data_IF_807876715399
#
_entry.id   IF_807876715399
#
_cell.length_a   1.000
_cell.length_b   1.000
_cell.length_c   1.000
_cell.angle_alpha   90.00
_cell.angle_beta   90.00
_cell.angle_gamma   90.00
#
_symmetry.space_group_name_H-M   'P 1'
#
loop_
_entity.id
_entity.type
_entity.pdbx_description
1 polymer ?
#
# COMPACT_ATOMS: atom_id res chain seq x y z
N UNK A 1 3.89 11.16 5.88
CA UNK A 1 2.09 10.26 6.19
C UNK A 1 2.33 9.89 4.71
N UNK A 2 1.60 9.04 5.08
CA UNK A 2 1.73 7.59 4.01
C UNK A 2 0.17 8.39 2.70
N UNK A 3 -0.02 8.69 1.86
CA UNK A 3 -0.46 9.14 0.63
C UNK A 3 -1.51 8.25 0.49
N UNK A 4 -3.15 8.57 -0.14
CA UNK A 4 -3.70 7.42 -0.23
C UNK A 4 -3.67 7.13 -1.79
N UNK A 5 -3.95 5.83 -2.02
CA UNK A 5 -2.83 4.89 -2.97
C UNK A 5 -3.60 5.39 -3.96
N UNK A 6 -4.91 5.84 -4.50
CA UNK A 6 -5.38 6.08 -5.78
C UNK A 6 -5.09 7.72 -5.99
N UNK A 7 -4.70 8.55 -5.28
CA UNK A 7 -4.56 10.15 -5.31
C UNK A 7 -2.83 9.76 -5.74
N UNK A 8 -2.13 9.61 -5.23
CA UNK A 8 -0.87 9.84 -5.66
C UNK A 8 0.05 10.23 -6.85
N UNK A 9 -1.19 9.36 -7.79
CA UNK A 9 -0.33 9.47 -9.13
C UNK A 9 -1.56 9.70 -10.08
N UNK A 10 -1.30 10.68 -11.26
CA UNK A 10 -1.82 10.72 -12.46
C UNK A 10 -2.40 10.06 -12.97
N UNK A 11 -1.49 8.37 -13.02
CA UNK A 11 -1.63 7.19 -13.69
C UNK A 11 -3.03 6.53 -12.77
N UNK A 12 -2.99 6.53 -11.73
CA UNK A 12 -3.61 6.33 -10.92
C UNK A 12 -5.00 6.26 -10.42
N UNK A 13 -4.88 7.92 -10.33
CA UNK A 13 -6.16 8.33 -10.82
C UNK A 13 -7.21 8.61 -12.39
N UNK A 14 -6.30 8.61 -12.94
CA UNK A 14 -6.76 7.60 -14.40
C UNK A 14 -7.49 6.63 -14.18
N UNK A 15 -6.67 5.12 -13.76
CA UNK A 15 -7.11 4.05 -13.95
C UNK A 15 -8.22 3.73 -12.70
N UNK A 16 -8.19 4.23 -11.66
CA UNK A 16 -9.45 4.53 -10.82
C UNK A 16 -10.51 5.62 -11.60
N UNK A 17 -10.92 5.92 -12.46
CA UNK A 17 -11.91 6.81 -12.85
C UNK A 17 -12.17 5.92 -14.25
N UNK A 18 -11.51 5.30 -14.71
CA UNK A 18 -11.71 4.26 -15.83
C UNK A 18 -11.92 2.92 -15.06
N UNK A 19 -11.79 2.44 -14.65
CA UNK A 19 -12.49 1.62 -13.52
C UNK A 19 -13.77 1.50 -13.65
N UNK A 20 -14.32 2.52 -12.80
CA UNK A 20 -15.71 3.39 -12.57
C UNK A 20 -16.45 3.19 -13.61
N UNK A 21 -15.92 3.83 -14.38
CA UNK A 21 -16.68 4.31 -16.00
C UNK A 21 -17.08 3.07 -16.48
N UNK A 22 -15.87 1.65 -16.81
CA UNK A 22 -16.23 0.54 -17.53
C UNK A 22 -17.45 -0.08 -16.20
N UNK A 23 -17.29 -0.16 -14.96
CA UNK A 23 -18.54 -0.67 -14.09
C UNK A 23 -19.86 0.28 -14.70
N UNK A 24 -20.02 1.36 -14.58
CA UNK A 24 -20.93 2.50 -15.23
C UNK A 24 -21.87 1.55 -16.62
N UNK A 25 -20.50 1.81 -17.40
CA UNK A 25 -20.82 0.99 -18.89
C UNK A 25 -21.78 -0.34 -18.45
N UNK A 26 -21.47 -1.30 -17.67
CA UNK A 26 -21.37 -2.50 -17.68
C UNK A 26 -23.04 -2.24 -17.11
N UNK A 27 -23.26 -1.59 -15.77
CA UNK A 27 -24.48 -1.03 -15.13
C UNK A 27 -25.75 -0.42 -16.48
N UNK A 28 -25.16 0.33 -16.76
CA UNK A 28 -25.89 0.86 -18.17
C UNK A 28 -26.50 -0.07 -18.82
N UNK A 29 -26.06 -1.01 -19.76
CA UNK A 29 -26.05 -2.21 -20.56
C UNK A 29 -27.25 -2.85 -19.41
N UNK A 30 -26.57 -3.37 -18.95
CA UNK A 30 -27.78 -4.20 -17.61
C UNK A 30 -29.36 -3.60 -17.68
N UNK A 31 -28.91 -2.18 -17.38
CA UNK A 31 -30.47 -1.40 -16.56
C UNK A 31 -31.34 -1.63 -18.09
N UNK A 32 -30.63 -0.98 -18.94
CA UNK A 32 -31.46 -1.08 -20.35
C UNK A 32 -32.00 -2.64 -20.81
N UNK A 33 -31.17 -3.17 -20.67
CA UNK A 33 -31.48 -4.78 -21.26
C UNK A 33 -32.61 -5.58 -20.28
N UNK A 34 -32.38 -5.33 -19.00
CA UNK A 34 -33.38 -6.53 -17.94
C UNK A 34 -34.45 -5.28 -17.88
N UNK A 35 -34.40 -4.12 -17.76
CA UNK A 35 -35.51 -3.27 -16.64
C UNK A 35 -36.63 -2.16 -17.89
N UNK A 36 -35.73 -2.25 -19.50
CA UNK A 36 -36.34 -1.81 -20.29
C UNK A 36 -36.79 -0.40 -20.34
N UNK A 37 -35.62 0.48 -19.66
CA UNK A 37 -35.71 2.02 -19.08
C UNK A 37 -35.20 2.52 -20.08
N UNK A 38 -36.16 4.03 -20.82
CA UNK A 38 -35.21 4.99 -21.40
C UNK A 38 -33.55 4.82 -21.07
N UNK A 39 -32.70 4.79 -22.55
CA UNK A 39 -31.45 5.21 -22.45
C UNK A 39 -30.70 6.13 -21.73
N UNK A 40 -31.32 6.81 -21.94
CA UNK A 40 -31.27 8.35 -21.21
C UNK A 40 -30.96 8.37 -19.50
N UNK A 41 -31.74 7.89 -19.37
CA UNK A 41 -32.55 7.40 -17.92
C UNK A 41 -31.63 6.54 -17.39
N UNK A 42 -31.28 5.54 -17.80
CA UNK A 42 -30.26 4.50 -17.78
C UNK A 42 -29.20 4.96 -17.46
N UNK A 43 -28.45 6.16 -18.64
CA UNK A 43 -26.78 5.94 -18.71
C UNK A 43 -26.86 7.64 -17.15
N UNK A 44 -28.26 8.38 -17.08
CA UNK A 44 -27.74 9.24 -15.88
C UNK A 44 -27.66 8.20 -14.71
N UNK A 45 -28.50 7.37 -14.21
CA UNK A 45 -28.56 6.17 -13.62
C UNK A 45 -27.51 5.80 -12.67
N UNK A 46 -27.14 5.14 -13.58
CA UNK A 46 -25.86 3.88 -14.14
C UNK A 46 -24.18 5.17 -13.63
N UNK A 47 -23.90 6.46 -14.10
CA UNK A 47 -23.19 7.55 -14.16
C UNK A 47 -23.34 7.84 -12.71
N UNK A 48 -23.96 8.21 -12.28
CA UNK A 48 -24.53 8.81 -10.75
C UNK A 48 -24.56 7.93 -9.67
N UNK A 49 -24.61 6.61 -9.77
CA UNK A 49 -24.48 5.46 -9.08
C UNK A 49 -23.28 5.17 -8.66
N UNK A 50 -22.59 5.15 -9.63
CA UNK A 50 -21.16 4.73 -9.29
C UNK A 50 -20.07 5.97 -9.64
N UNK A 51 -20.45 7.11 -9.82
CA UNK A 51 -19.72 8.24 -9.29
C UNK A 51 -20.16 8.54 -7.70
N UNK A 52 -21.29 8.22 -7.28
CA UNK A 52 -21.36 8.63 -5.44
C UNK A 52 -21.25 8.22 -4.73
N UNK A 53 -20.77 6.17 -5.10
CA UNK A 53 -19.95 5.44 -4.76
C UNK A 53 -18.42 5.53 -4.45
N UNK A 54 -18.35 6.12 -5.90
CA UNK A 54 -16.71 5.84 -6.10
C UNK A 54 -16.15 7.08 -5.30
N UNK A 55 -17.04 8.15 -5.06
CA UNK A 55 -16.38 9.49 -3.82
C UNK A 55 -16.24 9.21 -2.98
N UNK A 56 -17.47 8.38 -2.08
CA UNK A 56 -17.69 7.74 -1.02
C UNK A 56 -16.10 6.87 -0.75
N UNK A 57 -16.22 5.86 -1.87
CA UNK A 57 -15.16 4.97 -1.04
C UNK A 57 -13.58 5.15 -0.84
N UNK A 58 -13.47 6.57 -1.01
CA UNK A 58 -11.96 7.30 -0.78
C UNK A 58 -12.06 7.33 0.44
N UNK A 59 -13.00 7.45 1.07
CA UNK A 59 -13.47 7.87 2.74
C UNK A 59 -13.03 6.66 3.35
N UNK A 60 -13.15 5.14 2.55
CA UNK A 60 -13.04 3.61 3.15
C UNK A 60 -11.89 3.60 3.19
N UNK A 61 -10.61 4.25 2.82
CA UNK A 61 -9.45 3.92 3.04
C UNK A 61 -9.16 4.11 4.36
N UNK A 62 -9.44 5.54 5.13
CA UNK A 62 -9.34 5.99 5.98
C UNK A 62 -10.03 4.89 7.41
N UNK A 63 -11.11 4.55 6.63
CA UNK A 63 -11.63 2.92 7.98
C UNK A 63 -11.07 2.06 8.08
N UNK A 64 -10.23 1.46 7.16
CA UNK A 64 -9.15 0.69 7.42
C UNK A 64 -7.86 0.83 7.79
N UNK A 65 -6.96 2.11 7.41
CA UNK A 65 -6.10 2.50 7.54
C UNK A 65 -6.09 2.61 9.38
N UNK A 66 -7.17 3.32 10.06
CA UNK A 66 -7.10 3.28 11.15
C UNK A 66 -8.08 2.34 11.97
N UNK A 67 -8.65 1.25 11.26
CA UNK A 67 -9.19 0.28 11.95
C UNK A 67 -8.56 -0.79 12.77
N UNK A 68 -7.04 -0.86 12.22
CA UNK A 68 -6.69 -2.57 12.34
C UNK A 68 -5.23 -2.31 13.10
N UNK A 69 -5.20 -0.75 13.77
CA UNK A 69 -3.81 -0.97 14.53
C UNK A 69 -3.63 -1.41 16.01
N UNK A 70 -4.72 -1.86 16.96
CA UNK A 70 -4.32 -2.41 17.85
C UNK A 70 -5.84 -2.77 18.36
N UNK A 71 -6.75 -3.31 17.56
CA UNK A 71 -7.87 -4.23 18.15
C UNK A 71 -8.37 -5.27 17.95
N UNK A 72 -8.91 -5.59 19.03
CA UNK A 72 -9.56 -6.80 18.91
C UNK A 72 -10.34 -7.11 17.79
N UNK A 73 -10.42 -9.06 17.45
CA UNK A 73 -11.48 -8.84 16.21
C UNK A 73 -12.85 -8.39 16.00
N UNK A 74 -13.65 -8.66 17.23
CA UNK A 74 -14.96 -8.11 17.56
C UNK A 74 -15.16 -6.65 17.11
N UNK A 75 -14.29 -6.02 17.33
CA UNK A 75 -14.27 -4.09 17.35
C UNK A 75 -13.81 -4.09 16.18
N UNK A 76 -12.99 -4.70 15.24
CA UNK A 76 -12.58 -4.58 13.63
C UNK A 76 -13.60 -5.28 12.81
N UNK A 77 -14.55 -5.99 13.13
CA UNK A 77 -16.14 -6.35 12.48
C UNK A 77 -16.65 -5.49 13.20
N UNK A 78 -17.28 -5.18 14.01
CA UNK A 78 -18.17 -3.80 14.53
C UNK A 78 -17.88 -2.73 13.50
N UNK A 79 -16.68 -2.67 13.47
CA UNK A 79 -16.20 -1.31 12.87
C UNK A 79 -16.61 -1.38 11.55
N UNK A 80 -16.39 -2.48 10.66
CA UNK A 80 -16.60 -3.08 9.25
C UNK A 80 -18.57 -2.95 8.74
N UNK A 81 -18.81 -3.30 9.84
CA UNK A 81 -20.20 -3.40 10.03
C UNK A 81 -20.70 -2.08 9.76
N UNK A 82 -20.47 -1.37 11.22
CA UNK A 82 -21.14 0.44 11.08
C UNK A 82 -20.70 0.67 9.78
N UNK A 83 -19.58 0.70 9.11
CA UNK A 83 -19.12 1.83 8.40
C UNK A 83 -19.88 0.96 6.92
N UNK A 84 -20.28 -0.29 6.60
CA UNK A 84 -20.77 -0.47 5.66
C UNK A 84 -22.55 -0.40 5.66
N UNK A 85 -22.86 0.07 7.06
CA UNK A 85 -24.05 0.31 7.45
C UNK A 85 -24.49 1.99 6.34
N UNK A 86 -23.63 2.64 7.38
CA UNK A 86 -23.48 4.27 6.78
C UNK A 86 -22.87 4.26 5.59
N UNK A 87 -22.25 4.08 4.83
CA UNK A 87 -21.77 4.04 3.41
C UNK A 87 -22.84 3.42 2.47
N UNK A 88 -23.36 2.23 2.62
CA UNK A 88 -24.69 1.92 1.70
C UNK A 88 -25.79 2.86 2.42
N UNK A 89 -25.89 3.30 3.51
CA UNK A 89 -27.25 4.15 4.22
C UNK A 89 -27.22 5.72 2.84
N UNK A 90 -26.14 5.87 3.17
CA UNK A 90 -25.50 7.86 2.45
C UNK A 90 -25.41 7.18 0.99
N UNK A 91 -25.01 6.68 0.41
CA UNK A 91 -25.21 6.27 -0.85
C UNK A 91 -26.24 6.08 -1.15
N UNK A 92 -26.95 5.45 -1.26
CA UNK A 92 -28.58 4.83 -0.83
C UNK A 92 -29.60 6.47 -1.25
N UNK A 93 -29.22 7.01 -0.20
CA UNK A 93 -29.89 8.28 -0.05
C UNK A 93 -30.05 9.25 -1.08
N UNK A 94 -28.41 9.27 -1.34
CA UNK A 94 -27.84 10.45 -2.55
C UNK A 94 -28.83 9.69 -3.32
N UNK A 95 -28.81 8.30 -4.11
CA UNK A 95 -29.67 7.87 -5.22
C UNK A 95 -30.52 7.97 -5.38
N UNK A 96 -31.77 8.04 -3.82
CA UNK A 96 -32.92 8.44 -3.97
C UNK A 96 -33.50 9.98 -3.82
N UNK A 97 -32.47 11.02 -3.61
CA UNK A 97 -32.26 12.25 -4.03
C UNK A 97 -32.36 12.44 -5.35
N UNK A 98 -31.03 11.93 -5.84
CA UNK A 98 -31.15 12.13 -7.59
C UNK A 98 -32.57 11.50 -7.78
N UNK A 99 -33.20 10.19 -8.09
CA UNK A 99 -34.41 10.25 -8.21
C UNK A 99 -35.55 11.08 -8.49
N UNK A 100 -35.72 12.06 -7.33
CA UNK A 100 -36.24 12.94 -7.00
C UNK A 100 -35.93 14.02 -7.99
N UNK A 101 -34.86 14.62 -8.02
CA UNK A 101 -34.32 15.76 -8.46
C UNK A 101 -34.76 15.51 -10.19
N UNK A 102 -34.28 14.50 -10.52
CA UNK A 102 -34.42 14.05 -12.18
C UNK A 102 -36.48 13.52 -12.60
N UNK A 103 -36.88 13.30 -12.07
CA UNK A 103 -38.08 12.99 -12.06
C UNK A 103 -38.85 14.40 -12.15
N UNK A 104 -39.18 14.36 -13.12
CA UNK A 104 -40.13 15.93 -13.85
C UNK A 104 -41.28 15.90 -13.73
N UNK A 105 -41.45 14.43 -14.62
CA UNK A 105 -42.96 13.79 -15.23
C UNK A 105 -42.90 12.85 -14.98
N UNK A 106 -44.08 11.73 -14.86
CA UNK A 106 -44.08 10.30 -14.36
C UNK A 106 -43.68 9.57 -12.88
N UNK A 107 -44.13 8.15 -13.12
CA UNK A 107 -43.67 7.58 -12.02
C UNK A 107 -42.57 6.09 -12.23
N UNK A 108 -42.19 5.94 -13.46
CA UNK A 108 -41.44 5.42 -13.78
C UNK A 108 -39.85 5.17 -13.73
N UNK A 109 -40.19 6.12 -13.19
CA UNK A 109 -38.06 6.03 -12.57
C UNK A 109 -38.28 6.06 -10.81
N UNK A 110 -39.00 6.09 -10.30
CA UNK A 110 -39.17 5.99 -8.65
C UNK A 110 -39.46 4.18 -8.94
N UNK A 111 -40.44 3.73 -10.07
CA UNK A 111 -41.28 2.28 -9.76
C UNK A 111 -39.50 1.63 -10.10
N UNK A 112 -39.19 2.21 -11.35
CA UNK A 112 -37.60 1.17 -10.99
C UNK A 112 -36.41 1.72 -10.35
N UNK A 113 -36.43 2.85 -9.89
CA UNK A 113 -35.77 2.39 -8.51
C UNK A 113 -36.31 1.47 -7.35
N UNK A 114 -37.50 1.50 -6.60
CA UNK A 114 -38.05 0.60 -6.03
C UNK A 114 -37.79 -0.72 -6.41
N UNK A 115 -38.13 -1.21 -7.87
CA UNK A 115 -37.90 -2.79 -8.54
C UNK A 115 -36.25 -2.85 -8.06
N UNK A 116 -35.56 -1.86 -8.53
CA UNK A 116 -33.94 -2.12 -7.99
C UNK A 116 -33.30 -2.46 -7.15
N UNK A 117 -34.36 -1.54 -5.75
CA UNK A 117 -33.28 -1.57 -4.65
C UNK A 117 -32.78 -2.56 -3.58
N UNK A 118 -33.65 -3.60 -3.34
CA UNK A 118 -32.23 -4.90 -3.05
C UNK A 118 -31.22 -5.09 -4.55
N UNK A 119 -31.16 -4.96 -5.40
CA UNK A 119 -29.90 -4.83 -6.32
C UNK A 119 -29.23 -4.54 -5.72
N UNK A 120 -29.73 -3.17 -5.96
CA UNK A 120 -28.55 -1.94 -5.04
C UNK A 120 -28.09 -2.22 -3.81
N UNK A 121 -28.68 -2.73 -2.76
CA UNK A 121 -28.35 -2.79 -1.50
C UNK A 121 -27.23 -4.17 -1.85
N UNK A 122 -27.45 -5.57 -2.51
CA UNK A 122 -26.24 -6.18 -2.65
C UNK A 122 -25.28 -5.52 -3.42
N UNK A 123 -25.33 -5.04 -4.75
CA UNK A 123 -24.16 -4.08 -5.34
C UNK A 123 -23.37 -3.43 -4.24
N UNK A 124 -24.10 -2.74 -3.47
CA UNK A 124 -23.42 -1.47 -2.34
C UNK A 124 -22.47 -2.44 -1.21
N UNK A 125 -22.96 -3.83 -0.80
CA UNK A 125 -22.58 -4.83 -0.16
C UNK A 125 -21.39 -5.33 -0.76
N UNK A 126 -21.32 -5.75 -2.15
CA UNK A 126 -20.23 -6.26 -2.94
C UNK A 126 -19.27 -5.17 -3.14
N UNK A 127 -19.66 -4.38 -3.57
CA UNK A 127 -18.58 -2.62 -3.89
C UNK A 127 -17.82 -2.28 -2.26
N UNK A 128 -18.50 -2.29 -1.34
CA UNK A 128 -18.12 -2.31 -0.13
C UNK A 128 -16.96 -3.05 0.44
N UNK A 129 -17.41 -4.74 0.38
CA UNK A 129 -16.24 -5.78 0.12
C UNK A 129 -15.56 -5.69 -0.02
N UNK A 130 -15.25 -5.34 -1.76
CA UNK A 130 -13.99 -5.57 -2.60
C UNK A 130 -13.24 -4.18 -2.47
N UNK A 131 -13.84 -3.30 -2.16
CA UNK A 131 -12.64 -1.84 -2.19
C UNK A 131 -11.82 -1.92 -0.30
N UNK A 132 -12.54 -2.44 0.54
CA UNK A 132 -12.11 -2.88 1.68
C UNK A 132 -11.33 -3.87 2.03
N UNK A 133 -11.20 -5.12 0.68
CA UNK A 133 -10.33 -5.75 0.83
C UNK A 133 -9.09 -5.10 -0.20
N UNK A 134 -9.21 -4.57 -1.03
CA UNK A 134 -8.19 -3.79 -1.79
C UNK A 134 -7.59 -3.20 -1.03
N UNK A 135 -8.14 -1.98 0.08
CA UNK A 135 -7.22 -1.38 0.99
C UNK A 135 -6.31 -1.97 1.86
N UNK A 136 -7.00 -2.91 2.67
CA UNK A 136 -6.22 -4.35 3.08
C UNK A 136 -4.74 -4.68 2.34
N UNK A 137 -5.39 -5.57 1.13
CA UNK A 137 -3.87 -5.73 0.34
C UNK A 137 -2.83 -4.70 0.02
N UNK A 138 -3.23 -3.17 -0.66
CA UNK A 138 -2.37 -2.18 -0.41
C UNK A 138 -1.81 -1.72 0.48
N UNK A 139 -2.42 -1.66 1.92
CA UNK A 139 -1.81 -1.07 3.29
C UNK A 139 -0.88 -2.29 3.76
N UNK A 140 -1.32 -3.63 3.82
CA UNK A 140 -0.49 -4.65 3.91
C UNK A 140 0.92 -4.84 3.10
N UNK A 141 0.23 -4.69 1.72
CA UNK A 141 2.07 -4.83 1.20
C UNK A 141 2.73 -3.50 0.91
N UNK A 142 2.38 -2.59 1.49
CA UNK A 142 3.11 -1.47 1.70
C UNK A 142 4.20 -1.74 3.18
N UNK A 143 3.08 -1.78 4.12
CA UNK A 143 3.64 -2.19 5.30
C UNK A 143 4.90 -3.14 5.37
N UNK A 144 4.76 -4.21 4.74
CA UNK A 144 5.83 -5.61 4.45
C UNK A 144 6.93 -5.37 3.67
N UNK A 145 6.81 -4.08 2.47
CA UNK A 145 7.78 -4.15 1.82
C UNK A 145 8.76 -2.93 2.88
N UNK A 146 7.88 -1.86 3.36
CA UNK A 146 8.76 -0.96 4.49
C UNK A 146 9.54 -2.03 5.67
N UNK A 147 8.83 -2.63 5.77
CA UNK A 147 9.41 -3.90 7.09
C UNK A 147 11.13 -4.05 6.46
N UNK A 148 10.34 -4.79 5.49
CA UNK A 148 11.33 -5.68 4.25
C UNK A 148 12.82 -4.70 4.14
N UNK A 149 12.59 -3.75 3.86
CA UNK A 149 13.73 -2.30 3.35
C UNK A 149 14.56 -2.42 4.95
N UNK A 150 13.55 -1.80 5.76
CA UNK A 150 14.25 -1.42 7.02
C UNK A 150 15.01 -2.69 7.71
N UNK A 151 14.78 -3.62 7.83
CA UNK A 151 15.81 -4.87 7.94
C UNK A 151 16.75 -5.16 7.38
N UNK A 152 16.69 -5.23 5.87
CA UNK A 152 17.88 -4.70 4.65
C UNK A 152 19.19 -3.73 5.25
N UNK A 153 18.71 -2.35 5.74
CA UNK A 153 19.28 -1.96 6.32
C UNK A 153 19.81 -1.99 7.21
N UNK A 154 18.97 -2.82 8.28
CA UNK A 154 19.64 -3.11 9.65
C UNK A 154 20.60 -3.84 9.71
N UNK A 155 20.37 -4.89 8.70
CA UNK A 155 21.46 -5.92 8.58
C UNK A 155 22.49 -5.13 8.22
N UNK A 156 22.89 -4.73 6.92
CA UNK A 156 23.99 -3.90 6.46
C UNK A 156 24.65 -2.93 7.29
N UNK A 157 24.32 -2.54 8.11
CA UNK A 157 24.60 -1.60 9.37
C UNK A 157 26.05 -2.69 10.44
N UNK A 158 24.72 -3.81 10.72
CA UNK A 158 25.19 -5.02 11.38
C UNK A 158 26.43 -4.94 10.96
N UNK A 159 26.55 -6.10 9.31
CA UNK A 159 28.05 -5.82 8.69
C UNK A 159 29.06 -5.32 8.63
N UNK A 160 28.11 -3.91 8.59
CA UNK A 160 29.27 -2.47 8.57
C UNK A 160 30.35 -2.39 9.82
N UNK A 161 29.53 -2.74 11.04
CA UNK A 161 29.98 -2.72 12.34
C UNK A 161 30.77 -3.62 12.29
N UNK A 162 30.90 -4.90 12.21
CA UNK A 162 31.35 -5.91 12.87
C UNK A 162 32.79 -6.04 11.43
N UNK A 163 33.36 -5.29 10.38
CA UNK A 163 34.18 -5.35 9.26
C UNK A 163 34.64 -4.24 9.98
N UNK A 164 33.87 -3.38 10.43
CA UNK A 164 34.98 -2.02 11.52
C UNK A 164 35.93 -2.54 12.44
N UNK A 165 34.83 -3.27 13.48
CA UNK A 165 35.43 -4.11 14.73
C UNK A 165 36.29 -5.29 14.12
N UNK A 166 36.33 -5.65 12.99
CA UNK A 166 37.29 -6.83 12.59
C UNK A 166 38.62 -5.87 12.03
N UNK A 167 38.52 -4.67 11.27
CA UNK A 167 39.97 -3.96 11.06
C UNK A 167 40.39 -3.11 12.08
N UNK A 168 39.80 -2.43 13.23
CA UNK A 168 40.06 -2.06 14.16
C UNK A 168 40.94 -2.97 15.47
N UNK A 169 41.18 -4.10 15.24
CA UNK A 169 41.76 -5.17 15.84
C UNK A 169 43.07 -5.37 15.24
N UNK A 170 43.21 -5.39 13.90
CA UNK A 170 44.81 -4.80 13.50
C UNK A 170 45.33 -3.68 13.62
N UNK A 171 45.91 -3.67 14.58
CA UNK A 171 46.18 -2.65 15.44
C UNK A 171 47.68 -2.48 14.48
N UNK A 172 46.97 -0.94 13.92
CA UNK A 172 48.44 -0.18 12.48
C UNK A 172 49.57 -0.02 13.10
N UNK A 173 49.76 0.51 14.70
CA UNK A 173 51.19 1.07 15.61
C UNK A 173 51.61 -0.67 15.53
N UNK A 174 50.56 -1.35 15.44
CA UNK A 174 52.05 -3.06 15.65
C UNK A 174 53.06 -3.25 14.36
N UNK A 175 51.93 -3.10 12.94
CA UNK A 175 52.60 -3.24 12.15
C UNK A 175 53.39 -1.59 11.88
N UNK A 176 53.12 -0.40 11.95
CA UNK A 176 54.11 0.41 12.09
C UNK A 176 55.77 0.33 12.80
N UNK A 177 55.66 -0.44 14.20
CA UNK A 177 56.28 -0.86 14.87
C UNK A 177 57.36 -2.29 14.29
N UNK A 178 56.63 -2.94 13.47
CA UNK A 178 57.37 -4.01 12.99
C UNK A 178 58.33 -3.61 12.02
N UNK A 179 57.77 -2.80 11.19
CA UNK A 179 58.40 -1.82 10.13
C UNK A 179 59.54 -1.48 10.08
N UNK A 180 59.09 -0.85 11.42
CA UNK A 180 60.29 1.01 12.02
C UNK A 180 61.77 -0.41 12.41
N UNK A 181 61.02 -1.65 12.85
CA UNK A 181 61.99 -2.43 13.80
C UNK A 181 62.86 -3.29 12.72
N UNK A 182 62.30 -3.75 11.41
CA UNK A 182 62.44 -4.00 10.17
C UNK A 182 64.01 -3.29 9.35
N UNK A 183 63.42 -2.24 9.21
CA UNK A 183 64.46 -0.84 8.57
C UNK A 183 65.27 -0.58 9.43
N UNK A 184 65.68 -0.66 10.58
CA UNK A 184 66.57 -0.53 11.60
C UNK A 184 67.40 -1.82 11.54
N UNK A 185 67.20 -2.77 11.42
CA UNK A 185 67.68 -4.36 11.29
C UNK A 185 68.54 -4.36 9.93
N UNK A 186 67.75 -3.60 8.68
CA UNK A 186 68.58 -3.34 7.44
C UNK A 186 69.56 -3.14 7.44
N UNK A 187 69.55 -2.02 8.42
CA UNK A 187 71.41 -1.64 8.33
C UNK A 187 72.45 -2.02 9.36
N UNK A 188 71.85 -2.84 10.34
CA UNK A 188 72.47 -3.64 11.37
C UNK A 188 73.06 -4.75 11.26
N UNK A 189 71.93 -5.64 10.80
CA UNK A 189 71.60 -6.88 11.09
C UNK A 189 70.90 -7.60 10.34
N UNK A 190 70.99 -7.44 9.04
CA UNK A 190 70.29 -8.31 7.69
C UNK A 190 69.94 -9.27 7.47
N UNK A 191 70.59 -10.41 8.26
CA UNK A 191 70.17 -11.62 8.66
C UNK A 191 68.63 -11.43 9.25
N UNK A 192 68.44 -10.95 10.56
CA UNK A 192 67.50 -10.81 11.10
C UNK A 192 66.66 -9.81 10.65
N UNK A 193 66.55 -8.74 10.16
CA UNK A 193 65.60 -8.30 9.13
C UNK A 193 64.69 -9.13 8.19
N UNK A 194 65.26 -10.10 7.45
CA UNK A 194 64.66 -11.21 6.88
C UNK A 194 64.20 -11.86 7.47
N UNK A 195 64.28 -12.19 8.23
CA UNK A 195 63.44 -13.37 9.22
C UNK A 195 62.37 -12.82 9.97
N UNK A 196 62.62 -11.01 10.07
CA UNK A 196 61.32 -10.62 11.01
C UNK A 196 60.24 -10.15 9.71
N UNK A 197 60.38 -10.10 8.41
CA UNK A 197 59.90 -10.05 7.12
C UNK A 197 59.01 -11.48 6.94
N UNK A 198 59.62 -12.19 7.12
CA UNK A 198 59.12 -13.97 6.49
C UNK A 198 58.26 -13.90 8.23
N UNK A 199 58.36 -13.63 9.18
CA UNK A 199 57.66 -13.90 10.56
C UNK A 199 56.11 -12.71 10.29
N UNK A 200 56.33 -11.06 9.66
CA UNK A 200 55.31 -10.27 9.31
C UNK A 200 54.46 -11.08 8.36
N UNK A 201 55.06 -11.37 7.02
CA UNK A 201 54.41 -11.61 6.22
C UNK A 201 53.38 -13.13 6.24
N UNK A 202 54.02 -14.00 7.21
CA UNK A 202 53.31 -15.16 7.93
C UNK A 202 51.67 -14.11 9.05
N UNK A 203 52.06 -13.44 9.72
CA UNK A 203 51.19 -12.83 10.25
C UNK A 203 49.97 -12.50 9.41
N UNK A 204 50.37 -11.84 8.72
CA UNK A 204 49.44 -10.95 7.76
C UNK A 204 48.67 -12.30 6.62
N UNK A 205 48.90 -13.31 6.66
CA UNK A 205 48.49 -14.35 5.73
C UNK A 205 47.65 -15.13 6.50
N UNK A 206 47.79 -15.06 7.74
CA UNK A 206 46.70 -15.45 8.72
C UNK A 206 46.05 -14.39 9.59
N UNK A 207 46.29 -13.43 9.55
CA UNK A 207 45.22 -12.42 10.26
C UNK A 207 43.86 -11.93 8.93
#
# INVERSE_FOLDING_TARGET
MQDHPFLVSIRSRIAYVLIWLFISLAWFFFEVATYRIRPGMALADSLFLNASFSLISIGLYYTVKFGTIEKNLLSVFLQHFAGMVVTITLWLLLCYLFVILIEQEGNSYQQFFRTTFSLRIAAGVFYYGIIVLLYYLIIYYQNFRETATREAELKALVRETELSVLRSQIKPHFLFNSLNSISSLTLTQPDAAREMIIKLSDFLRYS
#
